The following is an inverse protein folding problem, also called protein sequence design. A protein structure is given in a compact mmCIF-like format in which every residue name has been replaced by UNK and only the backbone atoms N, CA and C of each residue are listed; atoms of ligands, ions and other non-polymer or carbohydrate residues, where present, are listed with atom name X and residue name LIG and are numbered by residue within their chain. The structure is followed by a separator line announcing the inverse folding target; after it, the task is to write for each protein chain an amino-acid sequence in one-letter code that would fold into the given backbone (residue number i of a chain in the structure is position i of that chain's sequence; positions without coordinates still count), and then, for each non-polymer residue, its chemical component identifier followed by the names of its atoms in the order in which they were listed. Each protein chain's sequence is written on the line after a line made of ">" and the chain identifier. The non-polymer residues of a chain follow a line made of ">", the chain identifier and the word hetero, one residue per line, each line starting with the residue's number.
data_IF_229307168639
#
_entry.id   IF_229307168639
#
_cell.length_a   1.000
_cell.length_b   1.000
_cell.length_c   1.000
_cell.angle_alpha   90.00
_cell.angle_beta   90.00
_cell.angle_gamma   90.00
#
_symmetry.space_group_name_H-M   'P 1'
#
loop_
_entity.id
_entity.type
_entity.pdbx_description
1 polymer ?
#
# COMPACT_ATOMS: atom_id res chain seq x y z
N UNK A 1 -3.08 5.41 -15.01
CA UNK A 1 -4.07 3.96 -14.40
C UNK A 1 -2.93 2.97 -14.63
N UNK A 2 -2.77 2.13 -12.84
CA UNK A 2 -1.77 1.16 -13.29
C UNK A 2 -2.72 -0.44 -12.98
N UNK A 3 -2.05 -0.98 -13.07
CA UNK A 3 -2.20 -2.60 -12.43
C UNK A 3 -2.79 -2.20 -10.51
N UNK A 4 -1.62 -1.86 -10.05
CA UNK A 4 -1.95 -1.41 -8.83
C UNK A 4 -3.11 -0.93 -8.21
N UNK A 5 -3.26 0.46 -8.91
CA UNK A 5 -4.29 1.40 -8.30
C UNK A 5 -6.15 0.11 -8.63
N UNK A 6 -5.93 -0.01 -9.78
CA UNK A 6 -7.27 -0.94 -10.03
C UNK A 6 -7.35 -2.57 -9.06
N UNK A 7 -6.13 -2.86 -8.46
CA UNK A 7 -5.95 -3.58 -7.74
C UNK A 7 -6.52 -3.20 -6.72
N UNK A 8 -6.06 -2.19 -5.85
CA UNK A 8 -6.71 -1.40 -4.66
C UNK A 8 -8.11 -0.75 -4.44
N UNK A 9 -8.51 -0.15 -5.46
CA UNK A 9 -9.76 0.04 -5.84
C UNK A 9 -10.04 1.15 -4.47
N UNK A 10 -8.84 1.93 -4.26
CA UNK A 10 -9.04 3.23 -3.19
C UNK A 10 -10.21 3.79 -2.65
N UNK A 11 -11.10 4.07 -4.19
CA UNK A 11 -12.69 4.82 -3.62
C UNK A 11 -13.32 3.89 -2.91
N UNK A 12 -13.58 2.80 -3.38
CA UNK A 12 -14.30 1.78 -2.54
C UNK A 12 -13.77 1.07 -0.89
N UNK A 13 -12.47 1.05 -0.81
CA UNK A 13 -11.73 0.25 -0.14
C UNK A 13 -10.99 1.01 0.83
N UNK A 14 -10.87 2.27 0.92
CA UNK A 14 -10.02 3.12 1.63
C UNK A 14 -10.91 3.56 2.55
N UNK A 15 -10.76 3.65 4.43
CA UNK A 15 -11.25 3.83 4.99
C UNK A 15 -10.62 5.51 5.38
N UNK A 16 -11.13 6.71 4.29
CA UNK A 16 -10.15 7.89 5.43
C UNK A 16 -11.57 8.74 5.80
N UNK A 17 -10.56 8.65 7.09
CA UNK A 17 -11.67 9.94 7.84
C UNK A 17 -11.37 11.13 7.68
N UNK A 18 -11.92 12.06 8.05
CA UNK A 18 -12.09 13.93 8.28
C UNK A 18 -10.17 14.06 8.95
N UNK A 19 -10.48 13.07 10.28
CA UNK A 19 -8.80 13.29 10.91
C UNK A 19 -7.77 13.23 9.90
N UNK A 20 -7.87 12.56 9.14
CA UNK A 20 -6.72 11.63 8.39
C UNK A 20 -5.95 12.91 7.21
N UNK A 21 -7.51 13.52 6.73
CA UNK A 21 -7.10 14.76 5.70
C UNK A 21 -6.87 15.91 6.14
N UNK A 22 -7.24 16.19 7.76
CA UNK A 22 -7.11 17.00 8.24
C UNK A 22 -5.51 17.23 8.53
N UNK A 23 -4.93 16.50 9.43
CA UNK A 23 -3.17 16.09 9.70
C UNK A 23 -2.31 16.09 7.74
N UNK A 24 -3.39 15.39 7.05
CA UNK A 24 -2.63 15.18 5.44
C UNK A 24 -2.57 16.58 5.75
N UNK A 25 -3.73 17.66 5.49
CA UNK A 25 -3.49 19.01 5.01
C UNK A 25 -2.58 19.84 5.59
N UNK A 26 -2.54 19.67 7.04
CA UNK A 26 -2.06 20.05 8.12
C UNK A 26 -2.76 21.44 8.86
N UNK A 27 -4.38 20.66 8.32
CA UNK A 27 -5.63 21.99 8.83
C UNK A 27 -6.12 21.76 10.16
N UNK A 28 -6.72 22.27 10.90
CA UNK A 28 -7.98 22.08 11.29
C UNK A 28 -8.95 21.26 10.82
N UNK A 29 -9.97 20.01 11.69
CA UNK A 29 -10.65 19.70 10.93
C UNK A 29 -11.93 20.30 10.93
N UNK A 30 -11.97 21.52 11.80
CA UNK A 30 -13.39 22.35 11.84
C UNK A 30 -13.66 22.80 10.12
N UNK A 31 -11.89 23.12 9.22
CA UNK A 31 -12.04 24.13 8.36
C UNK A 31 -12.57 22.74 6.65
N UNK A 32 -12.58 21.74 7.35
CA UNK A 32 -13.19 20.60 6.01
C UNK A 32 -14.49 20.68 6.47
N UNK A 33 -15.66 21.07 5.50
CA UNK A 33 -16.99 20.30 5.02
C UNK A 33 -17.43 19.69 5.06
N UNK A 34 -16.77 19.01 3.80
CA UNK A 34 -17.39 17.17 3.38
C UNK A 34 -16.21 17.13 2.60
N UNK A 35 -15.60 15.59 2.59
CA UNK A 35 -15.35 14.71 2.33
C UNK A 35 -15.65 13.89 0.92
N UNK A 36 -15.80 13.77 -0.17
CA UNK A 36 -15.99 13.02 -1.26
C UNK A 36 -14.95 11.80 -1.75
N UNK A 37 -15.19 10.21 -1.45
CA UNK A 37 -13.77 9.50 -2.61
C UNK A 37 -14.88 9.66 -4.01
N UNK A 38 -14.19 9.77 -4.58
CA UNK A 38 -14.23 9.45 -6.29
C UNK A 38 -13.47 8.73 -6.69
N UNK A 39 -13.50 8.15 -8.05
CA UNK A 39 -12.76 7.18 -8.34
C UNK A 39 -11.24 7.05 -8.71
N UNK A 40 -10.90 8.40 -8.58
CA UNK A 40 -9.26 8.65 -8.67
C UNK A 40 -8.52 9.91 -7.76
N UNK A 41 -9.48 10.17 -7.00
CA UNK A 41 -9.14 11.09 -5.94
C UNK A 41 -10.31 11.81 -4.80
N UNK A 42 -9.79 12.19 -3.83
CA UNK A 42 -10.79 12.51 -2.83
C UNK A 42 -10.88 13.73 -2.79
N UNK A 43 -11.98 14.56 -3.02
CA UNK A 43 -12.16 15.76 -2.83
C UNK A 43 -12.32 16.23 -1.53
N UNK A 44 -12.08 17.31 -1.42
CA UNK A 44 -12.70 17.97 -0.15
C UNK A 44 -12.67 19.39 -0.17
N UNK A 45 -13.91 19.80 0.82
CA UNK A 45 -14.75 20.72 0.48
C UNK A 45 -14.09 21.39 1.81
N UNK A 46 -13.58 22.78 1.93
CA UNK A 46 -12.74 23.85 2.95
C UNK A 46 -13.37 24.65 2.97
N UNK A 47 -13.71 25.39 3.82
CA UNK A 47 -13.93 26.88 4.19
C UNK A 47 -13.03 27.71 4.02
N UNK A 48 -12.16 27.54 3.89
CA UNK A 48 -10.91 28.88 3.94
C UNK A 48 -10.88 28.86 2.19
N UNK A 49 -10.70 28.00 1.19
CA UNK A 49 -9.97 28.08 -0.13
C UNK A 49 -11.13 27.19 -1.04
N UNK A 50 -12.27 26.55 -0.44
CA UNK A 50 -13.00 25.86 -1.54
C UNK A 50 -12.72 24.77 -1.55
N UNK A 51 -13.12 24.29 -2.83
CA UNK A 51 -12.63 23.06 -3.21
C UNK A 51 -11.30 22.70 -3.51
N UNK A 52 -10.73 21.27 -2.82
CA UNK A 52 -9.30 20.61 -2.90
C UNK A 52 -9.32 18.98 -3.55
N UNK A 53 -8.66 19.44 -4.25
CA UNK A 53 -8.28 17.76 -4.59
C UNK A 53 -6.75 16.87 -4.25
N UNK A 54 -7.13 15.89 -3.47
CA UNK A 54 -6.10 14.64 -3.16
C UNK A 54 -5.84 13.38 -3.67
N UNK A 55 -4.45 13.08 -4.31
CA UNK A 55 -4.68 11.89 -4.76
C UNK A 55 -4.43 10.95 -3.87
N UNK A 56 -5.10 9.82 -3.98
CA UNK A 56 -5.03 8.40 -3.42
C UNK A 56 -3.64 8.46 -2.90
N UNK A 57 -2.74 8.37 -3.62
CA UNK A 57 -1.69 7.94 -3.45
C UNK A 57 -0.52 8.88 -2.52
N UNK A 58 -1.20 10.17 -2.29
CA UNK A 58 -0.22 10.89 -1.15
C UNK A 58 -0.54 10.70 -0.31
N UNK A 59 -1.71 9.74 -0.08
CA UNK A 59 -2.80 9.60 1.25
C UNK A 59 -1.66 8.29 2.32
N UNK A 60 -1.90 8.21 3.40
CA UNK A 60 -1.30 7.22 3.89
C UNK A 60 -1.99 5.77 4.24
N UNK A 61 -2.83 5.70 3.58
CA UNK A 61 -3.90 4.69 3.46
C UNK A 61 -3.43 3.57 1.99
N UNK A 62 -3.07 4.90 1.12
CA UNK A 62 -2.33 3.96 0.21
C UNK A 62 -1.00 3.33 0.45
N UNK A 63 -0.21 3.46 1.41
CA UNK A 63 0.96 3.03 1.77
C UNK A 63 0.76 1.82 2.23
N UNK A 64 -0.53 1.99 3.33
CA UNK A 64 -1.25 0.95 4.07
C UNK A 64 -1.69 -0.04 3.32
N UNK A 65 -2.19 0.00 2.35
CA UNK A 65 -2.64 -0.75 1.22
C UNK A 65 -2.06 -1.59 0.81
N UNK A 66 -1.02 -0.90 0.06
CA UNK A 66 0.28 -1.63 -0.45
C UNK A 66 1.27 -2.61 0.23
N UNK A 67 1.21 -2.12 1.62
CA UNK A 67 1.56 -3.32 2.78
C UNK A 67 0.68 -4.20 2.70
N UNK A 68 -0.51 -4.45 2.78
CA UNK A 68 -1.20 -5.14 2.97
C UNK A 68 -0.88 -6.23 2.10
N UNK A 69 -0.85 -5.64 0.77
CA UNK A 69 -0.88 -6.55 -0.45
C UNK A 69 0.46 -7.20 -0.30
N UNK A 70 1.99 -6.46 -0.27
CA UNK A 70 2.83 -7.45 0.47
C UNK A 70 2.95 -8.73 1.18
N UNK A 71 2.11 -7.92 2.09
CA UNK A 71 1.83 -9.25 2.83
C UNK A 71 1.23 -10.41 2.88
N UNK A 72 -0.06 -10.02 1.83
CA UNK A 72 -0.93 -11.13 1.71
C UNK A 72 0.55 -12.44 0.46
N UNK A 73 1.10 -12.17 -0.09
CA UNK A 73 1.53 -12.82 -1.21
C UNK A 73 2.64 -13.89 -0.31
N UNK A 74 1.94 -14.91 -0.50
CA UNK A 74 2.57 -16.02 -0.44
C UNK A 74 3.51 -16.91 -0.79
N UNK A 75 4.32 -16.47 -1.99
CA UNK A 75 5.10 -16.99 -2.51
C UNK A 75 6.19 -15.92 -3.31
N UNK A 76 7.42 -16.40 -3.26
CA UNK A 76 8.49 -15.63 -3.82
C UNK A 76 7.79 -14.63 -5.17
N UNK A 77 7.33 -15.35 -5.91
CA UNK A 77 6.68 -15.47 -7.47
C UNK A 77 5.65 -14.13 -7.10
N UNK A 78 4.84 -14.36 -6.57
CA UNK A 78 4.10 -13.35 -6.09
C UNK A 78 4.39 -11.67 -5.75
N UNK A 79 5.38 -11.84 -4.78
CA UNK A 79 5.66 -11.26 -4.23
C UNK A 79 7.08 -10.39 -5.05
N UNK A 80 7.53 -11.06 -6.43
CA UNK A 80 8.34 -9.94 -7.41
C UNK A 80 7.26 -9.69 -8.32
N UNK A 81 6.12 -10.07 -8.09
CA UNK A 81 5.01 -9.47 -9.11
C UNK A 81 4.19 -8.23 -8.33
N UNK A 82 4.22 -8.72 -7.12
CA UNK A 82 3.98 -7.29 -6.43
C UNK A 82 5.10 -6.08 -6.78
N UNK A 83 6.16 -6.54 -6.17
CA UNK A 83 7.38 -5.39 -6.68
C UNK A 83 7.25 -4.63 -7.72
N UNK A 84 6.85 -5.37 -8.86
CA UNK A 84 6.96 -4.94 -10.19
C UNK A 84 5.75 -4.09 -10.41
N UNK A 85 4.90 -4.08 -9.78
CA UNK A 85 3.10 -3.27 -10.24
C UNK A 85 3.76 -2.01 -9.07
N UNK A 86 4.21 -2.10 -8.28
CA UNK A 86 4.39 -1.17 -7.24
C UNK A 86 5.74 -0.36 -8.16
N UNK A 87 6.70 -0.87 -8.73
CA UNK A 87 7.30 0.46 -9.14
C UNK A 87 6.71 0.66 -10.60
N UNK A 88 6.04 0.32 -11.22
CA UNK A 88 5.04 0.10 -12.46
C UNK A 88 4.74 1.88 -11.81
N UNK A 89 3.79 1.93 -10.98
CA UNK A 89 2.87 3.12 -9.89
C UNK A 89 3.60 3.95 -9.70
N UNK A 90 5.15 3.83 -9.13
CA UNK A 90 5.89 4.75 -8.66
C UNK A 90 6.35 5.16 -9.65
N UNK A 91 6.86 4.76 -10.53
CA UNK A 91 7.94 5.75 -11.73
C UNK A 91 6.28 6.48 -12.58
N UNK A 92 5.25 6.24 -13.02
CA UNK A 92 4.38 6.52 -13.73
C UNK A 92 3.72 7.82 -12.73
N UNK A 93 4.04 7.61 -11.59
CA UNK A 93 3.12 8.63 -10.47
C UNK A 93 4.14 9.51 -9.78
N UNK A 94 5.62 9.46 -10.22
CA UNK A 94 6.51 9.74 -9.56
C UNK A 94 6.66 11.04 -8.19
N UNK A 95 5.90 11.70 -8.67
CA UNK A 95 5.54 13.25 -8.44
C UNK A 95 4.52 13.20 -7.10
N UNK A 96 3.81 11.81 -7.01
CA UNK A 96 3.02 11.26 -5.65
C UNK A 96 3.75 10.70 -4.76
N UNK A 97 4.94 10.05 -5.06
CA UNK A 97 5.75 9.81 -3.86
C UNK A 97 7.47 10.53 -3.14
N UNK A 98 7.67 10.32 -2.31
CA UNK A 98 8.81 10.74 -1.79
C UNK A 98 9.70 9.66 -1.85
N UNK A 99 10.81 9.94 -1.08
CA UNK A 99 11.84 9.44 0.05
C UNK A 99 11.36 7.95 0.94
N UNK A 100 10.29 9.06 1.86
CA UNK A 100 9.73 8.20 3.03
C UNK A 100 8.67 6.95 2.70
N UNK A 101 8.21 7.19 1.28
CA UNK A 101 7.48 6.25 1.06
C UNK A 101 8.18 5.16 0.27
N UNK A 102 9.09 5.50 0.06
CA UNK A 102 9.90 4.52 -0.70
C UNK A 102 10.52 3.64 0.17
N UNK A 103 11.48 3.80 1.16
CA UNK A 103 11.73 3.42 2.46
C UNK A 103 10.61 2.88 3.32
N UNK A 104 9.35 3.51 3.34
CA UNK A 104 9.04 2.50 4.04
C UNK A 104 8.15 1.06 3.31
N UNK A 105 7.80 1.20 2.07
CA UNK A 105 7.40 0.15 1.32
C UNK A 105 8.50 -0.72 0.71
N UNK A 106 9.96 -0.62 0.54
CA UNK A 106 11.12 -1.21 0.48
C UNK A 106 11.31 -1.99 2.45
N UNK A 107 10.87 -1.31 2.99
CA UNK A 107 11.11 -2.30 4.48
C UNK A 107 10.35 -3.36 4.88
N UNK A 108 9.02 -3.04 4.04
CA UNK A 108 7.76 -3.91 4.35
C UNK A 108 8.27 -5.18 3.63
N UNK A 109 8.69 -5.15 2.00
CA UNK A 109 8.97 -5.97 1.17
C UNK A 109 10.07 -6.56 1.68
N UNK A 110 11.11 -5.98 2.41
CA UNK A 110 12.61 -6.89 2.89
C UNK A 110 12.20 -7.88 3.94
N UNK A 111 11.24 -7.28 4.98
CA UNK A 111 10.64 -7.97 6.48
C UNK A 111 9.69 -9.40 5.42
N UNK A 112 9.07 -8.91 4.34
CA UNK A 112 8.36 -10.02 3.89
C UNK A 112 8.99 -11.36 3.26
N UNK A 113 10.00 -10.45 2.33
CA UNK A 113 10.92 -11.87 1.72
C UNK A 113 11.62 -12.39 2.75
N UNK A 114 12.35 -11.87 3.92
CA UNK A 114 12.84 -12.64 4.74
C UNK A 114 12.00 -13.60 5.61
N UNK A 115 10.24 -13.68 5.55
CA UNK A 115 9.50 -14.15 6.12
C UNK A 115 9.39 -15.67 5.19
N UNK A 116 8.76 -15.08 4.04
CA UNK A 116 8.62 -16.60 2.95
C UNK A 116 10.32 -17.31 2.76
N UNK A 117 11.21 -17.00 2.28
CA UNK A 117 12.44 -17.59 2.76
C UNK A 117 12.93 -18.47 4.11
N UNK A 118 12.38 -18.24 5.29
CA UNK A 118 12.13 -18.92 6.03
C UNK A 118 11.39 -19.99 6.47
N UNK A 119 10.09 -19.48 6.02
CA UNK A 119 9.18 -20.67 5.79
C UNK A 119 9.10 -21.90 5.18
N UNK A 120 10.07 -21.47 3.40
CA UNK A 120 10.49 -22.48 3.17
C UNK A 120 11.25 -22.98 3.23
N UNK A 121 12.40 -22.79 3.63
CA UNK A 121 13.31 -23.37 4.56
C UNK A 121 13.32 -24.34 5.92
N UNK A 122 12.19 -23.90 5.91
CA UNK A 122 11.51 -24.65 7.50
C UNK A 122 11.17 -25.93 6.70
N UNK A 123 9.71 -25.60 6.01
CA UNK A 123 9.63 -26.93 5.09
C UNK A 123 10.43 -27.99 4.33
N UNK A 124 11.36 -27.19 3.14
CA UNK A 124 12.14 -28.34 3.41
C UNK A 124 12.48 -29.14 4.08
N UNK A 125 13.27 -28.72 5.06
CA UNK A 125 13.54 -29.31 6.25
C UNK A 125 12.59 -30.57 7.21
N UNK A 126 11.69 -30.34 7.08
CA UNK A 126 10.53 -30.91 7.28
C UNK A 126 10.28 -32.06 6.44
N UNK A 127 10.41 -31.99 5.17
CA UNK A 127 10.28 -32.86 4.83
C UNK A 127 11.09 -34.00 4.30
N UNK A 128 12.84 -33.36 4.43
CA UNK A 128 13.75 -34.08 4.27
C UNK A 128 14.06 -35.31 5.63
N UNK A 129 13.20 -34.59 7.11
CA UNK A 129 13.11 -35.58 8.05
C UNK A 129 12.13 -36.78 7.92
N UNK A 130 10.48 -36.17 7.41
CA UNK A 130 10.07 -37.25 6.71
C UNK A 130 10.76 -38.53 5.79
N UNK A 131 10.97 -38.28 4.59
CA UNK A 131 11.95 -38.70 3.70
C UNK A 131 12.57 -40.25 4.35
N UNK A 132 13.76 -39.62 5.47
CA UNK A 132 14.60 -40.51 5.77
C UNK A 132 14.21 -41.34 7.18
N UNK A 133 12.52 -41.49 7.41
CA UNK A 133 11.54 -41.61 8.85
C UNK A 133 11.41 -42.66 8.56
N UNK A 134 10.85 -43.32 6.79
CA UNK A 134 9.95 -44.18 6.23
C UNK A 134 10.48 -45.90 6.38
N UNK A 135 10.51 -46.75 7.15
CA UNK A 135 11.09 -47.83 6.58
C UNK A 135 11.05 -48.34 5.16
#
# INVERSE_FOLDING_TARGET
>A
MTTLFNRLQPSDNFCISVSDIAQFLNIPEQEIVRVECWKYIVFVHRRDIGGQFISYRKLRQWLIAIAHQIQKCSSLLELLKCLREIGEDCQKHEKQYNSQHHQFLSQIWFQHWETIISQISQQKTYQNKLKHNSP
#
